data_IF_450496369570
#
_entry.id   IF_450496369570
#
_cell.length_a   1.000
_cell.length_b   1.000
_cell.length_c   1.000
_cell.angle_alpha   90.00
_cell.angle_beta   90.00
_cell.angle_gamma   90.00
#
_symmetry.space_group_name_H-M   'P 1'
#
loop_
_entity.id
_entity.type
_entity.pdbx_description
1 polymer ?
#
# COMPACT_ATOMS: atom_id res chain seq x y z
N UNK A 1 -4.64 2.52 -7.99
CA UNK A 1 -5.59 1.19 -8.75
C UNK A 1 -5.04 0.45 -10.49
N UNK A 2 -4.15 2.08 -11.02
CA UNK A 2 -4.07 1.26 -12.36
C UNK A 2 -2.91 0.15 -12.53
N UNK A 3 -1.78 0.86 -11.27
CA UNK A 3 -0.96 -0.47 -11.67
C UNK A 3 -0.92 -1.52 -10.87
N UNK A 4 -1.94 -1.59 -9.72
CA UNK A 4 -1.87 -2.90 -9.23
C UNK A 4 -2.78 -3.41 -10.01
N UNK A 5 -4.28 -2.96 -10.76
CA UNK A 5 -4.59 -3.61 -11.94
C UNK A 5 -3.80 -4.32 -12.92
N UNK A 6 -3.29 -3.78 -13.47
CA UNK A 6 -1.72 -3.87 -14.31
C UNK A 6 -1.31 -5.05 -13.71
N UNK A 7 -0.70 -5.26 -12.70
CA UNK A 7 0.50 -6.50 -11.99
C UNK A 7 -0.24 -7.74 -11.73
N UNK A 8 -1.65 -7.39 -11.39
CA UNK A 8 -2.75 -8.73 -11.48
C UNK A 8 -2.47 -9.40 -12.65
N UNK A 9 -3.12 -8.40 -13.75
CA UNK A 9 -3.68 -9.14 -14.79
C UNK A 9 -2.75 -9.62 -15.00
N UNK A 10 -1.44 -9.42 -15.02
CA UNK A 10 -0.16 -9.92 -15.69
C UNK A 10 0.29 -11.16 -14.76
N UNK A 11 -0.03 -11.38 -14.16
CA UNK A 11 0.40 -13.08 -12.98
C UNK A 11 -1.26 -13.39 -13.28
N UNK A 12 -1.96 -13.08 -13.67
CA UNK A 12 -3.37 -13.96 -14.59
C UNK A 12 -3.30 -14.61 -15.45
N UNK A 13 -2.74 -13.45 -16.31
CA UNK A 13 -1.96 -14.07 -18.00
C UNK A 13 -1.12 -14.42 -18.02
N UNK A 14 -0.09 -14.84 -17.25
CA UNK A 14 1.53 -15.21 -17.18
C UNK A 14 1.85 -16.08 -18.33
N UNK A 15 1.14 -17.55 -18.49
CA UNK A 15 1.25 -18.29 -19.22
C UNK A 15 1.15 -17.76 -20.33
N UNK A 16 -0.30 -17.09 -21.13
CA UNK A 16 0.05 -16.30 -21.95
C UNK A 16 0.85 -15.59 -22.81
N UNK A 17 1.47 -14.81 -22.09
CA UNK A 17 2.68 -13.84 -21.89
C UNK A 17 3.73 -14.30 -22.37
N UNK A 18 3.91 -15.45 -21.36
CA UNK A 18 5.02 -16.36 -21.69
C UNK A 18 5.17 -16.83 -22.67
N UNK A 19 3.69 -17.66 -23.32
CA UNK A 19 3.96 -17.97 -24.49
C UNK A 19 4.15 -17.37 -26.06
N UNK A 20 3.68 -16.56 -26.27
CA UNK A 20 4.59 -15.15 -26.88
C UNK A 20 5.93 -14.60 -27.40
N UNK A 21 6.19 -14.20 -25.95
CA UNK A 21 7.31 -13.77 -25.64
C UNK A 21 8.28 -15.15 -25.96
N UNK A 22 7.86 -16.37 -25.48
CA UNK A 22 8.76 -17.81 -25.80
C UNK A 22 8.81 -17.22 -27.95
N UNK A 23 7.94 -17.74 -28.33
CA UNK A 23 7.67 -17.46 -30.13
C UNK A 23 8.55 -16.29 -30.62
N UNK A 24 8.66 -14.90 -29.88
CA UNK A 24 9.40 -14.26 -30.18
C UNK A 24 10.75 -13.83 -29.72
N UNK A 25 11.48 -14.41 -30.39
CA UNK A 25 13.49 -14.76 -30.32
C UNK A 25 14.20 -12.93 -29.95
N UNK A 26 13.11 -11.75 -30.50
CA UNK A 26 13.86 -10.28 -29.81
C UNK A 26 13.93 -10.42 -28.48
N UNK A 27 12.38 -10.51 -27.94
CA UNK A 27 11.79 -10.30 -26.38
C UNK A 27 11.44 -11.56 -25.77
N UNK A 28 12.45 -12.99 -25.89
CA UNK A 28 12.88 -13.39 -24.78
C UNK A 28 13.68 -12.77 -23.57
N UNK A 29 14.11 -11.58 -23.49
CA UNK A 29 14.95 -11.42 -21.95
C UNK A 29 13.74 -10.65 -21.29
N UNK A 30 12.54 -10.57 -21.78
CA UNK A 30 11.25 -9.91 -21.12
C UNK A 30 10.63 -11.18 -20.49
N UNK A 31 11.36 -12.07 -20.55
CA UNK A 31 10.63 -13.59 -19.65
C UNK A 31 10.81 -13.57 -18.02
N UNK A 32 10.11 -13.20 -17.41
CA UNK A 32 10.39 -12.85 -15.73
C UNK A 32 10.71 -14.69 -15.41
N UNK A 33 11.56 -14.28 -14.26
CA UNK A 33 12.14 -15.50 -13.52
C UNK A 33 11.28 -15.29 -12.25
N UNK A 34 11.76 -16.98 -11.52
CA UNK A 34 11.12 -16.88 -10.39
C UNK A 34 11.24 -16.04 -9.12
N UNK A 35 11.94 -15.10 -8.85
CA UNK A 35 12.94 -14.31 -8.12
C UNK A 35 11.78 -13.13 -8.61
N UNK A 36 11.43 -12.65 -9.59
CA UNK A 36 10.80 -11.54 -10.34
C UNK A 36 9.27 -11.69 -10.53
N UNK A 37 8.32 -12.77 -10.57
CA UNK A 37 7.40 -13.45 -10.26
C UNK A 37 6.69 -13.02 -8.70
N UNK A 38 7.71 -13.34 -7.51
CA UNK A 38 7.86 -13.45 -6.30
C UNK A 38 7.58 -12.08 -6.00
N UNK A 39 8.78 -11.04 -6.57
CA UNK A 39 8.28 -9.70 -6.80
C UNK A 39 7.46 -8.87 -6.50
N UNK A 40 6.87 -9.58 -8.15
CA UNK A 40 5.68 -8.91 -8.38
C UNK A 40 4.45 -9.03 -7.84
N UNK A 41 4.27 -10.34 -6.82
CA UNK A 41 3.53 -10.84 -6.10
C UNK A 41 3.83 -9.98 -4.87
N UNK A 42 4.87 -10.06 -4.40
CA UNK A 42 5.19 -8.89 -3.02
C UNK A 42 4.36 -7.37 -3.31
N UNK A 43 4.66 -6.96 -4.49
CA UNK A 43 4.30 -5.90 -4.89
C UNK A 43 2.45 -5.66 -4.35
N UNK A 44 1.94 -6.49 -5.51
CA UNK A 44 0.45 -6.54 -5.23
C UNK A 44 -0.11 -6.98 -4.12
N UNK A 45 0.75 -7.44 -3.05
CA UNK A 45 0.14 -7.72 -1.67
C UNK A 45 0.71 -6.49 -1.33
N UNK A 46 1.48 -5.58 -0.88
CA UNK A 46 1.72 -4.25 -0.73
C UNK A 46 0.57 -3.23 -1.28
N UNK A 47 0.48 -3.25 -2.25
CA UNK A 47 -0.63 -2.44 -3.09
C UNK A 47 -2.06 -2.99 -2.52
N UNK A 48 -2.32 -3.80 -2.37
CA UNK A 48 -3.89 -4.28 -2.50
C UNK A 48 -4.66 -3.92 -0.80
N UNK A 49 -3.59 -3.38 -0.08
CA UNK A 49 -4.51 -3.07 1.07
C UNK A 49 -4.75 -1.30 1.24
N UNK A 50 -4.02 -0.95 0.19
CA UNK A 50 -3.97 0.78 -0.22
C UNK A 50 -5.20 1.08 -1.52
N UNK A 51 -5.69 -0.19 -1.83
CA UNK A 51 -6.72 -0.55 -2.64
C UNK A 51 -8.20 -0.54 -2.11
N UNK A 52 -8.05 -1.36 -0.82
CA UNK A 52 -9.02 -1.19 -0.25
C UNK A 52 -9.46 0.36 0.77
N UNK A 53 -8.24 0.63 1.36
CA UNK A 53 -8.30 2.33 1.78
C UNK A 53 -9.05 3.07 0.77
N UNK A 54 -8.46 3.04 0.18
CA UNK A 54 -9.20 3.87 -1.14
C UNK A 54 -10.51 3.99 -1.67
N UNK A 55 -10.52 2.83 -1.61
CA UNK A 55 -12.03 1.90 -2.24
C UNK A 55 -13.38 2.13 -1.05
N UNK A 56 -12.84 2.04 0.46
CA UNK A 56 -13.61 2.22 1.62
C UNK A 56 -13.48 3.95 1.96
N UNK A 57 -12.91 4.60 1.57
CA UNK A 57 -12.88 5.99 1.43
C UNK A 57 -13.53 6.35 0.20
N UNK A 58 -13.67 6.13 -0.67
CA UNK A 58 -14.67 6.44 -2.18
C UNK A 58 -16.29 5.85 -1.86
N UNK A 59 -16.39 4.46 -1.02
CA UNK A 59 -17.65 3.70 -0.98
C UNK A 59 -18.08 4.68 0.39
N UNK A 60 -17.39 5.45 1.21
CA UNK A 60 -18.25 6.27 2.32
C UNK A 60 -19.26 7.35 1.99
N UNK A 61 -20.94 7.08 1.98
CA UNK A 61 -21.63 8.60 2.08
C UNK A 61 -20.62 10.17 2.52
N UNK A 62 -20.26 9.74 3.25
CA UNK A 62 -19.83 10.69 4.24
C UNK A 62 -18.62 10.23 4.46
N UNK A 63 -17.08 10.58 3.89
CA UNK A 63 -15.99 10.19 4.12
C UNK A 63 -15.48 11.27 5.10
N UNK A 64 -15.59 10.78 6.41
CA UNK A 64 -14.86 11.64 7.78
C UNK A 64 -13.20 11.54 7.48
N UNK A 65 -12.58 13.00 7.68
CA UNK A 65 -11.39 13.21 7.71
C UNK A 65 -10.30 12.15 9.25
N UNK A 66 -11.62 12.25 10.02
CA UNK A 66 -11.28 10.98 11.03
C UNK A 66 -10.80 10.08 11.07
N UNK A 67 -11.13 9.23 9.64
CA UNK A 67 -10.29 7.92 9.23
C UNK A 67 -9.04 8.31 8.97
N UNK A 68 -8.22 9.27 8.44
CA UNK A 68 -7.15 9.13 7.42
C UNK A 68 -5.82 8.54 8.51
N UNK A 69 -5.76 9.28 9.76
CA UNK A 69 -5.30 8.69 10.86
C UNK A 69 -5.22 7.27 11.31
N UNK A 70 -6.14 6.49 11.84
CA UNK A 70 -6.32 5.37 11.74
C UNK A 70 -6.10 4.35 10.62
N UNK A 71 -6.38 5.00 9.42
CA UNK A 71 -5.76 4.23 8.51
C UNK A 71 -4.19 4.10 8.26
N UNK A 72 -3.67 5.49 7.98
CA UNK A 72 -2.51 5.36 7.84
C UNK A 72 -1.74 4.17 9.10
N UNK A 73 -2.17 4.81 9.91
CA UNK A 73 -1.47 3.82 11.45
C UNK A 73 -1.85 1.85 10.86
N UNK A 74 -2.80 2.02 10.02
CA UNK A 74 -2.84 0.49 10.29
C UNK A 74 -2.32 0.00 9.38
N UNK A 75 -2.06 0.97 7.86
CA UNK A 75 -1.56 0.65 6.88
C UNK A 75 0.12 0.57 7.13
N UNK A 76 0.74 1.09 8.11
CA UNK A 76 2.26 1.17 8.48
C UNK A 76 2.47 -0.05 9.57
N UNK A 77 1.57 -0.30 10.50
CA UNK A 77 1.76 -1.62 11.15
C UNK A 77 1.58 -2.50 10.69
N UNK A 78 0.96 -2.78 9.19
CA UNK A 78 0.46 -4.07 8.90
C UNK A 78 1.38 -4.58 7.51
N UNK A 79 1.18 -3.20 6.71
CA UNK A 79 1.69 -3.23 5.08
C UNK A 79 2.79 -3.20 5.57
N UNK A 80 3.49 -1.53 5.41
CA UNK A 80 4.83 -1.65 4.97
C UNK A 80 5.60 -1.63 6.46
N UNK A 81 5.42 -2.38 7.24
CA UNK A 81 6.09 -2.75 8.28
C UNK A 81 7.05 -3.66 7.67
N UNK A 82 9.07 -3.76 7.35
CA UNK A 82 9.53 -4.10 6.84
C UNK A 82 9.40 -5.82 7.00
N UNK A 83 9.93 -6.91 6.68
CA UNK A 83 9.75 -8.18 7.12
C UNK A 83 10.99 -8.87 6.45
N UNK A 84 11.85 -9.50 7.22
CA UNK A 84 13.29 -10.25 6.61
C UNK A 84 12.94 -10.97 5.49
N UNK A 85 12.03 -11.30 5.13
CA UNK A 85 11.48 -12.13 3.94
C UNK A 85 11.50 -11.54 2.63
N UNK A 86 11.24 -10.14 2.86
CA UNK A 86 11.00 -9.06 1.90
C UNK A 86 12.29 -9.13 0.85
N UNK A 87 11.43 -9.07 -0.64
CA UNK A 87 12.48 -9.21 -1.58
C UNK A 87 12.74 -7.81 -1.67
N UNK A 88 14.13 -7.17 -1.94
CA UNK A 88 14.72 -6.17 -1.98
C UNK A 88 13.88 -4.71 -2.66
N UNK A 89 13.19 -5.27 -4.14
CA UNK A 89 12.36 -4.14 -4.40
C UNK A 89 11.54 -3.82 -3.65
N UNK A 90 10.61 -5.03 -2.90
CA UNK A 90 9.45 -4.88 -2.59
C UNK A 90 9.78 -3.90 -0.86
N UNK A 91 10.94 -4.36 -0.37
CA UNK A 91 11.66 -3.83 0.73
C UNK A 91 11.44 -2.27 0.38
N UNK A 92 12.05 -1.83 -0.32
CA UNK A 92 12.64 -0.11 -1.11
C UNK A 92 11.04 0.01 -1.28
N UNK A 93 9.59 -0.03 -1.80
CA UNK A 93 8.99 -0.24 -2.33
C UNK A 93 8.14 0.20 -1.09
N UNK A 94 8.50 -0.43 0.02
CA UNK A 94 7.11 0.02 1.03
C UNK A 94 8.22 1.06 2.19
N UNK A 95 9.51 1.59 2.12
CA UNK A 95 9.82 2.14 2.59
C UNK A 95 9.56 3.32 1.97
N UNK A 96 9.76 3.69 0.08
CA UNK A 96 9.60 4.81 -0.29
C UNK A 96 8.02 5.14 -0.33
N UNK A 97 7.26 4.35 0.34
CA UNK A 97 5.54 4.68 -0.08
C UNK A 97 5.58 4.97 1.49
N UNK A 98 6.38 4.71 2.80
CA UNK A 98 6.13 4.96 3.95
C UNK A 98 6.80 6.38 4.00
N UNK A 99 7.61 6.93 3.36
CA UNK A 99 8.11 8.05 3.45
C UNK A 99 7.24 8.93 2.57
N UNK A 100 6.56 8.79 1.65
CA UNK A 100 5.76 9.55 0.56
C UNK A 100 4.63 10.07 1.87
N UNK A 101 3.63 8.93 2.37
CA UNK A 101 2.86 9.11 3.27
C UNK A 101 3.58 9.67 4.84
N UNK A 102 4.69 10.13 4.85
CA UNK A 102 4.96 10.42 6.25
C UNK A 102 4.89 12.37 5.67
N UNK A 103 5.76 12.63 4.42
CA UNK A 103 5.58 13.63 4.03
C UNK A 103 4.55 14.30 3.20
N UNK A 104 3.80 13.77 3.66
CA UNK A 104 2.00 14.06 3.21
C UNK A 104 1.12 14.56 4.17
N UNK A 105 1.67 13.51 5.10
CA UNK A 105 0.52 13.51 6.03
C UNK A 105 1.01 13.92 8.26
N UNK A 106 2.34 13.93 7.86
CA UNK A 106 3.12 13.57 9.76
C UNK A 106 3.91 14.90 9.47
N UNK A 107 4.57 15.16 8.44
CA UNK A 107 5.68 15.91 8.52
C UNK A 107 5.24 17.44 8.38
N UNK A 108 4.37 17.53 8.11
CA UNK A 108 3.43 19.36 8.56
C UNK A 108 2.80 19.01 9.80
N UNK A 109 3.12 19.75 10.85
CA UNK A 109 2.83 20.01 11.83
C UNK A 109 1.42 20.32 12.34
N UNK A 110 0.91 20.91 10.80
CA UNK A 110 -0.32 21.83 11.38
C UNK A 110 -1.27 20.98 10.90
N UNK A 111 -0.52 20.03 9.35
CA UNK A 111 -1.57 18.81 9.20
C UNK A 111 -1.60 17.43 10.27
N UNK A 112 -0.76 17.10 11.13
CA UNK A 112 -0.45 16.10 11.91
C UNK A 112 -1.62 16.65 12.74
N UNK A 113 -1.92 17.62 13.54
CA UNK A 113 -2.42 18.12 14.72
C UNK A 113 -3.91 18.09 13.88
N UNK A 114 -3.86 18.51 12.87
CA UNK A 114 -5.53 18.76 12.22
C UNK A 114 -6.17 17.45 12.59
N UNK A 115 -5.55 16.12 11.71
CA UNK A 115 -6.01 14.95 11.67
C UNK A 115 -6.11 14.21 12.91
N UNK A 116 -4.96 14.51 13.79
CA UNK A 116 -5.11 14.12 15.01
C UNK A 116 -6.33 14.62 16.09
N UNK A 117 -6.68 15.62 15.97
CA UNK A 117 -8.16 16.14 16.08
C UNK A 117 -9.30 16.33 16.22
N UNK A 118 -9.33 15.75 14.13
CA UNK A 118 -10.53 15.05 13.87
C UNK A 118 -10.73 13.81 14.27
N UNK A 119 -9.56 12.73 14.46
CA UNK A 119 -9.73 11.49 14.64
C UNK A 119 -10.18 11.40 16.02
N UNK A 120 -9.59 12.54 17.14
CA UNK A 120 -10.04 12.55 18.73
C UNK A 120 -11.47 12.97 18.82
N UNK A 121 -12.07 13.82 18.12
CA UNK A 121 -13.65 13.79 18.16
C UNK A 121 -14.57 13.26 17.57
N UNK A 122 -13.91 11.93 16.51
CA UNK A 122 -14.65 11.04 16.33
C UNK A 122 -15.00 10.14 17.14
N UNK A 123 -16.28 10.00 17.77
CA UNK A 123 -16.32 8.85 18.83
C UNK A 123 -15.72 7.43 18.33
N UNK A 124 -15.82 7.03 17.25
CA UNK A 124 -15.67 5.69 17.07
C UNK A 124 -14.37 5.55 16.98
N UNK A 125 -13.37 6.29 17.18
CA UNK A 125 -11.84 6.05 17.09
C UNK A 125 -11.42 6.17 18.67
N UNK A 126 -11.85 6.70 19.43
CA UNK A 126 -11.75 7.37 21.08
C UNK A 126 -11.29 5.76 21.59
N UNK A 127 -11.32 5.02 21.44
CA UNK A 127 -10.36 3.70 21.93
C UNK A 127 -9.57 3.25 21.38
N UNK A 128 -8.88 3.90 20.37
CA UNK A 128 -7.74 3.90 19.48
C UNK A 128 -6.55 3.95 20.19
N UNK A 129 -5.69 2.57 20.69
CA UNK A 129 -4.13 3.01 21.70
C UNK A 129 -3.37 3.75 20.76
N UNK A 130 -2.97 4.44 20.03
CA UNK A 130 -2.25 5.66 19.64
C UNK A 130 -3.03 7.17 19.72
N UNK A 131 -4.21 6.78 19.97
CA UNK A 131 -4.77 8.63 20.65
C UNK A 131 -4.61 8.55 22.00
N UNK A 132 -4.87 7.74 22.77
CA UNK A 132 -4.24 7.80 24.05
C UNK A 132 -2.88 8.77 24.19
N UNK A 133 -3.24 9.85 24.87
CA UNK A 133 -2.05 9.92 25.72
C UNK A 133 -0.95 9.27 25.96
N UNK A 134 0.36 8.62 26.29
CA UNK A 134 0.76 7.70 27.05
C UNK A 134 0.64 7.91 28.36
N UNK A 135 -0.06 6.46 28.80
CA UNK A 135 0.67 6.67 30.79
C UNK A 135 2.18 7.07 30.32
#
# INVERSE_FOLDING_TARGET
VRTLAMLQRLQEEQFAVAAVLVEDSHNHHLLLDAAEWASLQGLVDVLRPFKQVADTLAAARYPTVSMVKPLLHALENTTLRAQDTDAKEVAMAKEVIARELAAAYRDSPEVDMFLNVATFLDPRYKRLPFLSPLE
#
